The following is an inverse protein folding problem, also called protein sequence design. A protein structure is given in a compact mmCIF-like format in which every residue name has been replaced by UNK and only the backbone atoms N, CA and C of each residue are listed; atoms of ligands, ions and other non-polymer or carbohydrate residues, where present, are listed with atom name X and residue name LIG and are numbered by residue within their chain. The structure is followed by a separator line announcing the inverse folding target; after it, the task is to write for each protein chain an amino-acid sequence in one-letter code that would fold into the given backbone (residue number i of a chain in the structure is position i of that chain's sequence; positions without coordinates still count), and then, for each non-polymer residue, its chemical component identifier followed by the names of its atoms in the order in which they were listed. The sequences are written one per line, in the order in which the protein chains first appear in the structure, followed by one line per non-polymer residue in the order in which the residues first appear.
data_IF_366490712716
#
_entry.id   IF_366490712716
#
_cell.length_a   1.000
_cell.length_b   1.000
_cell.length_c   1.000
_cell.angle_alpha   90.00
_cell.angle_beta   90.00
_cell.angle_gamma   90.00
#
_symmetry.space_group_name_H-M   'P 1'
#
loop_
_entity.id
_entity.type
_entity.pdbx_description
1 polymer ?
#
# COMPACT_ATOMS: atom_id res chain seq x y z
N UNK A 1 2.91 -14.59 -17.75
CA UNK A 1 3.12 -13.15 -17.34
C UNK A 1 2.50 -13.09 -15.79
N UNK A 2 3.56 -12.78 -14.70
CA UNK A 2 2.91 -12.41 -13.07
C UNK A 2 1.67 -11.40 -13.26
N UNK A 3 0.23 -11.31 -13.16
CA UNK A 3 -0.24 -10.07 -12.81
C UNK A 3 0.45 -9.14 -11.46
N UNK A 4 0.28 -8.19 -12.16
CA UNK A 4 0.49 -7.16 -10.81
C UNK A 4 -0.80 -6.32 -10.56
N UNK A 5 -1.17 -6.44 -8.86
CA UNK A 5 -2.21 -6.22 -8.38
C UNK A 5 -1.79 -3.97 -9.32
N UNK A 6 -3.19 -3.50 -9.46
CA UNK A 6 -3.72 -2.21 -8.97
C UNK A 6 -3.50 -1.56 -7.86
N UNK A 7 -4.27 -2.06 -6.56
CA UNK A 7 -3.82 -1.36 -5.14
C UNK A 7 -3.93 -2.40 -4.37
N UNK A 8 -2.91 -1.88 -3.60
CA UNK A 8 -2.40 -2.27 -2.14
C UNK A 8 -2.53 -1.97 -1.17
N UNK A 9 -3.28 -2.36 -0.15
CA UNK A 9 -3.20 -1.68 1.15
C UNK A 9 -1.85 -2.44 2.15
N UNK A 10 -1.07 -1.46 3.21
CA UNK A 10 -0.54 -1.72 3.47
C UNK A 10 -0.79 -1.69 5.25
N UNK A 11 -1.26 -2.74 5.63
CA UNK A 11 -1.62 -3.08 6.84
C UNK A 11 -0.89 -3.81 8.12
N UNK A 12 -0.98 -3.92 9.11
CA UNK A 12 -0.01 -4.01 10.42
C UNK A 12 1.32 -3.78 10.62
N UNK A 13 2.01 -3.14 11.23
CA UNK A 13 3.32 -2.70 11.30
C UNK A 13 3.40 -1.23 12.09
N UNK A 14 4.28 -0.92 13.26
CA UNK A 14 4.70 0.86 13.30
C UNK A 14 4.27 1.56 12.35
N UNK A 15 3.50 2.54 12.29
CA UNK A 15 2.87 3.67 11.52
C UNK A 15 4.31 4.03 10.60
N UNK A 16 5.58 4.13 11.21
CA UNK A 16 6.49 4.51 10.35
C UNK A 16 7.01 3.99 9.45
N UNK A 17 7.26 2.28 9.61
CA UNK A 17 7.45 1.14 9.16
C UNK A 17 6.58 1.16 7.93
N UNK A 18 4.90 1.28 8.49
CA UNK A 18 4.31 0.97 7.07
C UNK A 18 4.20 2.15 6.24
N UNK A 19 3.99 3.46 6.57
CA UNK A 19 4.62 4.46 5.94
C UNK A 19 6.01 4.17 4.53
N UNK A 20 6.99 3.97 5.56
CA UNK A 20 8.41 3.46 4.61
C UNK A 20 8.42 2.37 3.72
N UNK A 21 7.73 1.50 4.14
CA UNK A 21 6.72 0.29 3.03
C UNK A 21 6.26 1.03 1.94
N UNK A 22 5.21 1.60 1.59
CA UNK A 22 4.45 2.02 0.93
C UNK A 22 5.32 2.68 -0.21
N UNK A 23 6.12 3.75 0.87
CA UNK A 23 6.71 4.89 -0.41
C UNK A 23 7.83 4.17 -1.16
N UNK A 24 8.57 2.98 -0.95
CA UNK A 24 9.52 1.67 -1.22
C UNK A 24 8.65 1.26 -2.49
N UNK A 25 7.41 0.32 -2.24
CA UNK A 25 6.32 0.14 -3.30
C UNK A 25 6.45 1.19 -4.29
N UNK A 26 5.88 2.32 -3.72
CA UNK A 26 5.38 2.98 -4.83
C UNK A 26 6.72 3.59 -6.04
N UNK A 27 7.82 3.71 -5.20
CA UNK A 27 9.03 3.68 -6.09
C UNK A 27 9.21 2.80 -6.68
N UNK A 28 9.32 1.83 -6.87
CA UNK A 28 9.77 0.24 -7.60
C UNK A 28 8.24 0.01 -8.21
N UNK A 29 7.11 0.40 -8.26
CA UNK A 29 5.66 0.18 -8.99
C UNK A 29 4.97 1.48 -9.00
N UNK A 30 5.40 2.34 -10.11
CA UNK A 30 4.72 3.57 -10.61
C UNK A 30 3.46 3.25 -10.36
N UNK A 31 2.71 2.17 -11.36
CA UNK A 31 1.59 1.97 -11.74
C UNK A 31 0.71 1.01 -10.71
N UNK A 32 1.47 1.61 -9.44
CA UNK A 32 0.12 1.13 -8.29
C UNK A 32 -0.09 1.94 -7.49
N UNK A 33 -1.36 1.74 -7.26
CA UNK A 33 -1.80 2.26 -6.00
C UNK A 33 -1.41 1.88 -4.84
N UNK A 34 -0.59 2.65 -4.46
CA UNK A 34 -0.57 2.04 -2.44
C UNK A 34 -0.96 2.82 -1.28
N UNK A 35 -1.64 2.09 -0.91
CA UNK A 35 -2.41 3.00 0.72
C UNK A 35 -2.15 2.59 2.18
N UNK A 36 -1.79 3.20 3.17
CA UNK A 36 -1.91 2.72 4.39
C UNK A 36 -3.14 3.34 4.93
N UNK A 37 -3.80 2.40 5.27
CA UNK A 37 -5.13 2.90 5.72
C UNK A 37 -5.36 3.15 6.79
N UNK A 38 -6.42 3.94 7.49
CA UNK A 38 -6.39 4.74 9.05
C UNK A 38 -7.18 3.38 9.58
N UNK A 39 -6.44 3.41 11.03
CA UNK A 39 -7.49 2.37 12.23
C UNK A 39 -8.91 2.72 11.87
N UNK A 40 -9.72 1.78 11.54
CA UNK A 40 -11.54 1.76 11.45
C UNK A 40 -11.73 2.37 10.21
N UNK A 41 -10.96 3.06 8.95
CA UNK A 41 -11.23 3.07 7.90
C UNK A 41 -11.97 2.12 7.02
N UNK A 42 -12.62 2.37 5.79
CA UNK A 42 -13.80 1.81 5.02
C UNK A 42 -13.18 1.66 3.42
N UNK A 43 -12.58 0.86 3.00
CA UNK A 43 -12.39 1.02 1.66
C UNK A 43 -13.28 -0.12 1.15
N UNK A 44 -13.79 1.18 -0.30
CA UNK A 44 -14.11 0.31 -1.75
C UNK A 44 -13.48 -0.24 -2.67
N UNK A 45 -13.44 -1.43 -3.27
CA UNK A 45 -12.19 -2.28 -4.01
C UNK A 45 -12.56 -2.56 -5.29
#
# INVERSE_FOLDING_TARGET
MTPHPRKVFVVHGEERQSLAFAMRLKTEFPGMEVEVPRVDSTHDV
#
